data_IF_286476259627
#
_entry.id   IF_286476259627
#
_cell.length_a   1.000
_cell.length_b   1.000
_cell.length_c   1.000
_cell.angle_alpha   90.00
_cell.angle_beta   90.00
_cell.angle_gamma   90.00
#
_symmetry.space_group_name_H-M   'P 1'
#
loop_
_entity.id
_entity.type
_entity.pdbx_description
1 polymer ?
#
# COMPACT_ATOMS: atom_id res chain seq x y z
N UNK A 1 -15.66 -2.02 7.15
CA UNK A 1 -15.64 -0.37 7.79
C UNK A 1 -17.09 -0.19 8.96
N UNK A 2 -18.35 -0.69 8.32
CA UNK A 2 -19.45 -0.63 9.55
C UNK A 2 -19.05 -1.30 10.85
N UNK A 3 -18.56 -2.36 10.78
CA UNK A 3 -18.04 -3.65 12.21
C UNK A 3 -16.92 -2.48 12.91
N UNK A 4 -15.97 -2.05 12.06
CA UNK A 4 -14.47 -1.57 12.25
C UNK A 4 -14.65 -0.15 12.71
N UNK A 5 -15.25 0.59 12.40
CA UNK A 5 -16.03 2.38 12.92
C UNK A 5 -17.02 2.10 13.86
N UNK A 6 -18.03 1.05 13.59
CA UNK A 6 -19.31 1.09 14.36
C UNK A 6 -18.95 0.65 15.71
N UNK A 7 -18.93 -0.72 15.59
CA UNK A 7 -19.01 -1.77 16.25
C UNK A 7 -17.57 -1.77 17.10
N UNK A 8 -17.21 -2.10 16.54
CA UNK A 8 -15.56 -2.07 17.18
C UNK A 8 -14.89 -0.94 17.85
N UNK A 9 -15.62 0.51 17.31
CA UNK A 9 -15.14 1.92 17.96
C UNK A 9 -13.14 2.26 17.08
N UNK A 10 -12.70 1.27 16.18
CA UNK A 10 -12.03 1.63 15.58
C UNK A 10 -11.65 3.14 14.99
N UNK A 11 -10.78 4.56 14.78
CA UNK A 11 -11.04 5.85 15.18
C UNK A 11 -10.62 5.66 13.45
N UNK A 12 -10.00 5.10 12.80
CA UNK A 12 -8.82 5.38 11.42
C UNK A 12 -8.71 3.56 10.69
N UNK A 13 -9.21 3.89 9.39
CA UNK A 13 -8.33 2.50 8.40
C UNK A 13 -8.46 2.93 7.44
N UNK A 14 -7.59 2.53 6.35
CA UNK A 14 -6.79 2.81 5.24
C UNK A 14 -6.51 1.53 4.27
N UNK A 15 -6.58 1.31 3.00
CA UNK A 15 -6.25 0.03 2.48
C UNK A 15 -5.39 0.61 0.90
N UNK A 16 -4.70 -0.30 0.80
CA UNK A 16 -3.98 -0.60 -0.39
C UNK A 16 -4.21 -2.14 -0.99
N UNK A 17 -5.08 -1.87 -2.22
CA UNK A 17 -5.50 -2.79 -3.03
C UNK A 17 -4.81 -2.75 -4.01
N UNK A 18 -3.76 -3.66 -3.65
CA UNK A 18 -2.68 -4.21 -4.87
C UNK A 18 -1.79 -5.60 -4.42
N UNK A 19 -1.64 -6.19 -5.61
CA UNK A 19 -0.70 -7.51 -5.21
C UNK A 19 0.57 -6.71 -5.09
N UNK A 20 1.31 -7.74 -4.10
CA UNK A 20 2.78 -7.65 -4.00
C UNK A 20 4.17 -7.63 -4.85
N UNK A 21 3.12 -8.83 -5.65
CA UNK A 21 3.47 -8.86 -7.43
C UNK A 21 3.59 -7.56 -7.83
N UNK A 22 2.71 -6.63 -7.87
CA UNK A 22 2.57 -5.70 -8.82
C UNK A 22 3.56 -4.88 -7.85
N UNK A 23 3.63 -4.50 -6.97
CA UNK A 23 4.54 -4.18 -6.27
C UNK A 23 6.23 -3.58 -6.01
N UNK A 24 6.52 -5.10 -6.42
CA UNK A 24 7.76 -5.49 -6.48
C UNK A 24 7.93 -5.29 -8.25
N UNK A 25 7.07 -5.80 -9.16
CA UNK A 25 7.62 -5.22 -10.42
C UNK A 25 7.92 -3.75 -10.75
N UNK A 26 6.39 -2.91 -9.74
CA UNK A 26 6.50 -1.49 -9.96
C UNK A 26 8.43 -0.93 -9.14
N UNK A 27 8.63 -1.62 -8.52
CA UNK A 27 10.04 -1.28 -8.04
C UNK A 27 10.88 -1.62 -8.39
N UNK A 28 10.94 -2.60 -9.37
CA UNK A 28 12.06 -3.00 -10.90
C UNK A 28 12.15 -2.12 -11.85
N UNK A 29 10.90 -2.07 -12.40
CA UNK A 29 10.47 -1.19 -13.55
C UNK A 29 9.50 -0.42 -13.36
N UNK A 30 9.91 1.36 -12.59
CA UNK A 30 8.89 2.41 -12.32
C UNK A 30 8.13 2.47 -13.59
N UNK A 31 8.75 2.44 -14.81
CA UNK A 31 8.40 3.46 -16.14
C UNK A 31 7.34 2.27 -16.79
N UNK A 32 6.75 1.20 -16.36
CA UNK A 32 5.99 0.16 -16.12
C UNK A 32 4.54 0.69 -16.02
N UNK A 33 5.10 1.56 -14.46
CA UNK A 33 3.96 1.87 -13.65
C UNK A 33 3.49 3.17 -12.96
N UNK A 34 3.90 3.98 -14.29
CA UNK A 34 3.95 5.72 -13.78
C UNK A 34 2.81 6.12 -13.28
N UNK A 35 1.57 5.38 -13.10
CA UNK A 35 0.62 6.58 -11.97
C UNK A 35 0.16 5.10 -10.93
N UNK A 36 1.13 4.68 -10.64
CA UNK A 36 0.97 3.38 -9.31
C UNK A 36 0.79 4.26 -8.14
N UNK A 37 -0.24 4.80 -8.05
CA UNK A 37 -0.69 5.43 -6.93
C UNK A 37 -0.56 4.26 -5.45
N UNK A 38 0.03 4.50 -4.30
CA UNK A 38 -0.14 4.19 -2.82
C UNK A 38 -0.24 5.23 -2.09
N UNK A 39 -1.28 4.03 -0.77
CA UNK A 39 -1.97 4.69 0.44
C UNK A 39 -0.23 4.83 1.37
N UNK A 40 0.00 5.89 2.06
CA UNK A 40 0.96 5.79 2.77
C UNK A 40 -0.07 6.33 3.97
N UNK A 41 0.45 6.01 5.61
CA UNK A 41 0.38 6.78 6.49
C UNK A 41 -0.33 8.34 6.41
N UNK A 42 -1.98 8.15 5.89
CA UNK A 42 -2.68 9.71 5.88
C UNK A 42 -1.88 10.19 4.24
N UNK A 43 -1.24 9.79 3.36
CA UNK A 43 -1.34 10.32 2.29
C UNK A 43 -1.20 9.59 1.04
N UNK A 44 -1.27 9.81 0.14
CA UNK A 44 -1.12 9.12 -1.33
C UNK A 44 0.03 9.45 -2.08
N UNK A 45 0.96 8.78 -2.58
CA UNK A 45 1.77 8.99 -4.06
C UNK A 45 1.89 8.27 -4.76
N UNK A 46 2.61 8.55 -5.56
CA UNK A 46 3.94 7.58 -6.72
C UNK A 46 4.51 6.37 -6.05
N UNK A 47 3.88 5.19 -6.24
CA UNK A 47 5.38 4.49 -5.84
C UNK A 47 6.24 4.48 -5.75
N UNK A 48 6.89 4.86 -7.23
CA UNK A 48 8.02 5.19 -7.83
C UNK A 48 8.50 6.25 -7.21
N UNK A 49 8.19 6.84 -6.63
CA UNK A 49 8.78 8.29 -6.02
C UNK A 49 9.28 8.35 -4.49
N UNK A 50 8.67 6.98 -4.05
CA UNK A 50 9.17 7.00 -2.81
C UNK A 50 10.81 6.45 -1.99
N UNK A 51 11.02 6.47 -1.32
CA UNK A 51 12.23 6.23 -0.75
C UNK A 51 12.29 4.05 -0.86
N UNK A 52 13.48 3.85 -1.27
CA UNK A 52 13.40 2.99 -1.80
C UNK A 52 12.67 1.98 -0.61
N UNK A 53 13.60 1.91 0.36
CA UNK A 53 13.37 1.08 1.93
C UNK A 53 12.09 1.55 2.13
N UNK A 54 10.80 2.48 1.79
CA UNK A 54 9.46 3.09 1.75
C UNK A 54 8.76 1.31 1.14
N UNK A 55 9.23 1.82 0.24
CA UNK A 55 9.06 0.56 -0.87
C UNK A 55 8.93 -0.84 -0.54
N UNK A 56 9.67 -1.17 0.46
CA UNK A 56 9.60 -2.44 1.08
C UNK A 56 8.81 -2.23 2.10
N UNK A 57 9.04 -1.53 2.80
CA UNK A 57 7.60 -1.46 4.21
C UNK A 57 6.42 -1.91 3.57
N UNK A 58 6.25 -0.93 2.30
CA UNK A 58 4.84 -1.32 1.72
C UNK A 58 4.50 -2.88 1.11
N UNK A 59 5.38 -2.85 0.70
CA UNK A 59 5.38 -4.88 -0.21
C UNK A 59 5.52 -5.86 0.98
N UNK A 60 6.81 -5.33 2.12
CA UNK A 60 6.06 -6.13 3.49
C UNK A 60 4.94 -6.19 3.72
N UNK A 61 3.79 -5.58 4.61
CA UNK A 61 2.54 -4.91 4.56
C UNK A 61 1.85 -6.01 3.88
N UNK A 62 1.84 -5.65 2.22
CA UNK A 62 1.08 -6.61 1.20
C UNK A 62 0.75 -7.96 1.11
N UNK A 63 2.24 -8.18 1.55
CA UNK A 63 2.58 -9.94 1.49
C UNK A 63 2.15 -10.29 2.65
N UNK A 64 1.87 -9.69 3.83
CA UNK A 64 0.84 -10.39 4.85
C UNK A 64 -0.24 -11.10 5.22
N UNK A 65 -1.04 -11.26 4.11
CA UNK A 65 -1.89 -11.86 3.90
C UNK A 65 -1.84 -13.16 4.04
N UNK A 66 -2.07 -13.31 5.59
CA UNK A 66 -2.47 -14.57 5.87
C UNK A 66 -4.07 -14.52 6.54
N UNK A 67 -5.19 -14.67 6.23
CA UNK A 67 -6.33 -14.42 6.95
C UNK A 67 -6.57 -15.67 6.64
#
# INVERSE_FOLDING_TARGET
IRTYLGDLKGMHVQFNIVSSDTLRDAKKHPVKHPDLMVRVAGYSALFASLDPKLQDDIIARTDNIML
#
